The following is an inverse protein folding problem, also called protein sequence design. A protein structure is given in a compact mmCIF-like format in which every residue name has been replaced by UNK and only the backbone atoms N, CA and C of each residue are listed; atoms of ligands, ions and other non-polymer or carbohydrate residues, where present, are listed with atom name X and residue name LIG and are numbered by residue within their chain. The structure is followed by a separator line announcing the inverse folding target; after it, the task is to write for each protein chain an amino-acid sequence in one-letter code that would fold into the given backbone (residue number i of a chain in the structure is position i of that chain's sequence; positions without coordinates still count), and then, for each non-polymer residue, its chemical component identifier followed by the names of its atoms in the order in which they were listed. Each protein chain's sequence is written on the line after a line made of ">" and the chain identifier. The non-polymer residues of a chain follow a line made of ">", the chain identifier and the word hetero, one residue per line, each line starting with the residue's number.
data_IF_171957617258
#
_entry.id   IF_171957617258
#
_cell.length_a   1.000
_cell.length_b   1.000
_cell.length_c   1.000
_cell.angle_alpha   90.00
_cell.angle_beta   90.00
_cell.angle_gamma   90.00
#
_symmetry.space_group_name_H-M   'P 1'
#
loop_
_entity.id
_entity.type
_entity.pdbx_description
1 polymer ?
#
# COMPACT_ATOMS: atom_id res chain seq x y z
N UNK A 1 -18.29 11.80 27.33
CA UNK A 1 -18.91 12.62 25.75
C UNK A 1 -17.65 11.98 25.33
N UNK A 2 -17.76 10.74 23.91
CA UNK A 2 -16.68 10.02 23.38
C UNK A 2 -16.58 11.13 22.44
N UNK A 3 -15.33 11.73 22.33
CA UNK A 3 -14.57 12.28 21.22
C UNK A 3 -14.69 11.74 19.72
N UNK A 4 -15.66 11.97 18.79
CA UNK A 4 -15.88 10.85 17.67
C UNK A 4 -14.89 12.34 16.51
N UNK A 5 -13.51 12.53 17.19
CA UNK A 5 -12.58 12.40 16.35
C UNK A 5 -12.80 12.50 15.09
N UNK A 6 -13.37 12.67 14.29
CA UNK A 6 -13.51 12.89 12.84
C UNK A 6 -13.09 12.03 11.91
N UNK A 7 -13.96 11.42 10.88
CA UNK A 7 -13.07 11.02 9.54
C UNK A 7 -12.30 12.14 8.64
N UNK A 8 -11.41 12.27 10.01
CA UNK A 8 -10.12 12.79 9.21
C UNK A 8 -9.27 12.14 8.96
N UNK A 9 -9.22 11.04 7.98
CA UNK A 9 -8.11 9.54 7.28
C UNK A 9 -7.15 11.05 6.69
N UNK A 10 -6.26 11.87 7.55
CA UNK A 10 -4.87 11.91 6.42
C UNK A 10 -4.35 11.05 6.10
N UNK A 11 -4.60 11.43 4.63
CA UNK A 11 -3.94 10.47 3.81
C UNK A 11 -2.55 10.66 4.18
N UNK A 12 -1.45 9.77 4.10
CA UNK A 12 0.13 9.32 3.59
C UNK A 12 0.25 9.50 1.99
N UNK A 13 1.49 10.60 2.12
CA UNK A 13 1.53 10.28 0.47
C UNK A 13 3.30 9.68 1.19
N UNK A 14 3.67 8.73 0.18
CA UNK A 14 4.86 7.69 0.39
C UNK A 14 5.78 7.70 -0.82
N UNK A 15 6.92 8.36 -0.67
CA UNK A 15 7.89 8.19 -1.36
C UNK A 15 8.43 7.26 -1.47
N UNK A 16 8.18 6.01 -2.18
CA UNK A 16 8.79 4.60 -2.42
C UNK A 16 10.12 4.76 -3.07
N UNK A 17 10.97 3.66 -2.45
CA UNK A 17 12.78 3.42 -3.06
C UNK A 17 12.60 2.07 -2.66
N UNK A 18 13.88 2.19 -3.40
CA UNK A 18 14.43 0.02 -3.32
C UNK A 18 14.56 -0.09 -1.99
N UNK A 19 15.23 0.52 -1.28
CA UNK A 19 15.87 0.26 0.13
C UNK A 19 14.43 -0.13 0.68
N UNK A 20 13.31 0.02 0.55
CA UNK A 20 12.07 -0.44 1.13
C UNK A 20 11.98 0.82 2.30
N UNK A 21 10.62 1.16 2.02
CA UNK A 21 10.12 2.03 3.39
C UNK A 21 8.70 1.60 3.57
N UNK A 22 8.08 1.69 4.92
CA UNK A 22 7.17 1.15 6.08
C UNK A 22 6.13 2.31 5.43
N UNK A 23 5.09 1.74 5.30
CA UNK A 23 3.59 2.45 4.79
C UNK A 23 3.09 2.54 6.28
N UNK A 24 2.23 3.75 6.71
CA UNK A 24 1.96 4.18 7.63
C UNK A 24 0.32 3.13 8.70
N UNK A 25 0.41 2.23 9.35
CA UNK A 25 -0.81 1.69 9.19
C UNK A 25 -1.72 2.57 10.12
N UNK A 26 -1.77 3.73 10.96
CA UNK A 26 -2.71 4.66 11.37
C UNK A 26 -3.28 5.19 10.18
N UNK A 27 -2.91 5.20 9.34
CA UNK A 27 -3.34 6.03 8.14
C UNK A 27 -4.31 5.19 7.12
N UNK A 28 -5.22 5.28 6.59
CA UNK A 28 -5.93 4.12 5.70
C UNK A 28 -5.83 3.65 4.35
N UNK A 29 -5.30 5.59 4.31
CA UNK A 29 -4.82 5.89 2.38
C UNK A 29 -3.42 6.30 2.93
N UNK A 30 -2.34 5.60 1.65
CA UNK A 30 -1.48 5.76 1.21
C UNK A 30 -1.47 5.93 -0.22
N UNK A 31 -1.22 7.38 -0.56
CA UNK A 31 -0.90 7.32 -2.00
C UNK A 31 0.45 7.52 -2.02
N UNK A 32 1.06 6.68 -3.15
CA UNK A 32 2.60 6.09 -3.89
C UNK A 32 3.00 7.14 -4.50
N UNK A 33 4.27 7.78 -4.45
CA UNK A 33 5.03 8.80 -5.03
C UNK A 33 6.58 7.76 -5.53
N UNK A 34 6.66 7.51 -6.53
CA UNK A 34 7.68 6.81 -6.95
C UNK A 34 9.47 7.55 -6.61
N UNK A 35 10.61 7.37 -6.73
CA UNK A 35 11.70 8.24 -7.19
C UNK A 35 12.43 8.89 -8.36
N UNK A 36 12.25 8.30 -9.05
CA UNK A 36 12.99 8.37 -10.16
C UNK A 36 14.31 8.11 -10.82
N UNK A 37 14.59 6.82 -10.45
CA UNK A 37 15.84 5.48 -10.31
C UNK A 37 15.76 4.16 -11.04
N UNK A 38 14.45 5.03 -11.47
CA UNK A 38 14.27 3.48 -12.66
C UNK A 38 14.85 1.89 -11.96
N UNK A 39 14.06 1.73 -10.97
CA UNK A 39 13.74 0.61 -10.54
C UNK A 39 12.36 -0.62 -9.67
N UNK A 40 12.95 -1.36 -8.52
CA UNK A 40 11.70 -2.07 -7.98
C UNK A 40 11.76 -1.20 -6.69
N UNK A 41 10.67 -0.21 -6.69
CA UNK A 41 11.04 0.20 -4.84
C UNK A 41 10.06 -0.63 -4.47
N UNK A 42 10.21 -0.27 -3.49
CA UNK A 42 9.20 -2.03 -2.12
C UNK A 42 8.85 -1.14 -1.02
N UNK A 43 7.69 -1.06 -0.56
CA UNK A 43 6.57 -0.53 0.65
C UNK A 43 6.17 -1.79 1.50
N UNK A 44 6.89 -1.90 2.68
CA UNK A 44 6.23 -2.73 3.33
C UNK A 44 4.74 -2.34 4.43
N UNK A 45 4.13 -3.40 5.02
CA UNK A 45 2.91 -2.71 5.35
C UNK A 45 2.67 -3.54 6.52
N UNK A 46 2.77 -3.55 7.92
CA UNK A 46 2.66 -4.25 9.46
C UNK A 46 1.34 -4.42 9.52
N UNK A 47 1.33 -5.30 10.11
CA UNK A 47 0.24 -6.23 10.87
C UNK A 47 -0.54 -5.38 11.39
N UNK A 48 -2.14 -5.13 10.83
CA UNK A 48 -3.33 -4.22 12.04
C UNK A 48 -4.21 -4.71 12.94
N UNK A 49 -4.86 -4.03 13.36
CA UNK A 49 -5.97 -4.53 14.17
C UNK A 49 -6.98 -5.13 13.30
N UNK A 50 -7.65 -5.83 13.95
CA UNK A 50 -9.39 -6.72 13.24
C UNK A 50 -10.05 -5.52 13.05
N UNK A 51 -10.52 -5.63 11.56
CA UNK A 51 -11.56 -4.70 10.48
C UNK A 51 -10.24 -3.77 10.08
N UNK A 52 -8.87 -3.16 10.37
CA UNK A 52 -8.34 -2.71 9.62
C UNK A 52 -7.95 -2.76 8.04
N UNK A 53 -8.73 -1.49 7.19
CA UNK A 53 -8.55 -1.08 6.19
C UNK A 53 -7.01 -0.55 5.30
N UNK A 54 -6.61 -0.86 4.68
CA UNK A 54 -5.81 -0.29 3.97
C UNK A 54 -5.50 -0.07 2.23
N UNK A 55 -5.88 1.13 1.84
CA UNK A 55 -5.98 1.57 0.75
C UNK A 55 -4.51 1.81 -0.41
N UNK A 56 -4.00 1.53 -1.13
CA UNK A 56 -2.59 1.86 -1.80
C UNK A 56 -3.06 2.55 -3.09
N UNK A 57 -2.91 3.79 -3.50
CA UNK A 57 -2.92 3.91 -4.92
C UNK A 57 -1.91 4.68 -5.61
N UNK A 58 -1.22 4.19 -6.65
CA UNK A 58 -0.33 4.87 -7.31
C UNK A 58 -0.86 6.71 -8.02
N UNK A 59 0.25 7.55 -7.12
CA UNK A 59 -0.32 9.44 -7.55
C UNK A 59 0.65 9.69 -8.69
N UNK A 60 1.94 9.17 -8.78
CA UNK A 60 2.64 9.39 -9.31
C UNK A 60 3.83 8.36 -9.33
N UNK A 61 4.08 8.36 -11.08
CA UNK A 61 5.05 7.41 -11.07
C UNK A 61 6.09 7.71 -12.22
N UNK A 62 7.22 7.71 -12.24
CA UNK A 62 8.02 7.53 -13.06
C UNK A 62 8.69 6.56 -14.26
N UNK A 63 9.21 7.13 -15.40
CA UNK A 63 8.93 6.14 -16.54
C UNK A 63 9.91 5.23 -16.24
N UNK A 64 9.76 3.70 -15.88
CA UNK A 64 10.76 2.81 -15.82
C UNK A 64 10.26 2.24 -14.06
N UNK A 65 9.95 2.95 -13.56
CA UNK A 65 9.76 2.53 -11.68
C UNK A 65 8.56 1.72 -11.69
N UNK A 66 8.76 0.66 -11.01
CA UNK A 66 8.14 -0.41 -10.42
C UNK A 66 8.07 -0.72 -8.91
N UNK A 67 6.57 -1.10 -8.53
CA UNK A 67 6.08 -0.95 -7.16
C UNK A 67 5.88 -2.21 -6.79
N UNK A 68 6.57 -2.56 -5.44
CA UNK A 68 5.46 -3.97 -4.57
C UNK A 68 5.18 -3.11 -3.49
N UNK A 69 4.10 -4.01 -3.16
CA UNK A 69 3.56 -4.26 -1.69
C UNK A 69 3.88 -5.48 -0.85
N UNK A 70 4.51 -5.51 0.21
CA UNK A 70 4.69 -6.72 1.07
C UNK A 70 4.27 -6.41 2.32
N UNK A 71 2.75 -7.22 2.62
CA UNK A 71 2.42 -7.03 3.98
C UNK A 71 3.24 -7.63 4.69
N UNK A 72 3.48 -7.99 6.14
CA UNK A 72 3.78 -8.80 7.10
C UNK A 72 3.46 -9.77 7.40
N UNK A 73 1.55 -9.98 7.50
CA UNK A 73 1.25 -11.15 7.59
C UNK A 73 -0.03 -10.84 6.32
N UNK A 74 0.25 -11.85 5.26
CA UNK A 74 -0.30 -11.94 3.90
C UNK A 74 -1.16 -13.40 3.96
N UNK A 75 -2.15 -13.11 3.53
CA UNK A 75 -3.20 -14.78 3.37
C UNK A 75 -3.32 -14.76 1.53
N UNK A 76 -2.37 -15.69 1.70
CA UNK A 76 -2.92 -16.71 0.20
C UNK A 76 -1.71 -16.18 -0.99
N UNK A 77 -1.11 -15.07 -0.31
CA UNK A 77 0.17 -13.98 -1.22
C UNK A 77 1.18 -13.98 -0.59
N UNK A 78 2.28 -13.16 -1.29
CA UNK A 78 3.68 -12.96 -0.69
C UNK A 78 3.61 -11.38 -0.74
N UNK A 79 3.25 -10.93 -1.82
CA UNK A 79 3.45 -9.65 -2.59
C UNK A 79 2.46 -9.25 -3.49
N UNK A 80 2.26 -8.13 -4.03
CA UNK A 80 1.42 -7.47 -5.03
C UNK A 80 2.35 -6.38 -5.71
N UNK A 81 2.99 -6.67 -6.84
CA UNK A 81 3.69 -5.68 -7.61
C UNK A 81 3.02 -4.94 -9.06
N UNK A 82 3.00 -3.82 -9.20
CA UNK A 82 2.94 -3.12 -10.02
C UNK A 82 4.11 -2.51 -11.19
N UNK A 83 4.52 -3.62 -12.56
CA UNK A 83 5.29 -3.81 -12.61
C UNK A 83 5.34 -2.49 -14.09
N UNK A 84 4.18 -2.31 -14.39
CA UNK A 84 3.85 -1.16 -15.23
C UNK A 84 3.12 -0.01 -14.82
N UNK A 85 3.64 0.35 -13.64
CA UNK A 85 2.76 1.33 -12.84
C UNK A 85 2.34 2.55 -13.66
N UNK A 86 0.91 2.69 -13.89
CA UNK A 86 -0.02 3.79 -14.03
C UNK A 86 -0.61 4.02 -12.46
N UNK A 87 -0.84 5.73 -13.14
CA UNK A 87 -1.25 6.78 -12.10
C UNK A 87 -2.75 6.14 -11.96
N UNK A 88 -3.38 5.58 -10.46
CA UNK A 88 -4.30 5.19 -10.60
C UNK A 88 -4.47 3.63 -10.07
N UNK A 89 -3.23 2.86 -10.14
CA UNK A 89 -3.20 1.89 -9.93
C UNK A 89 -3.00 1.31 -8.77
N UNK A 90 -3.47 0.13 -8.07
CA UNK A 90 -3.24 0.34 -6.76
C UNK A 90 -4.27 -0.76 -5.89
N UNK A 91 -4.43 -0.98 -4.61
CA UNK A 91 -4.98 -2.03 -4.24
C UNK A 91 -5.78 -1.43 -3.28
N UNK A 92 -6.58 -2.19 -2.06
CA UNK A 92 -7.38 -2.44 -0.99
C UNK A 92 -7.39 -3.41 -0.28
N UNK A 93 -7.02 -3.48 0.77
CA UNK A 93 -6.36 -4.80 1.84
C UNK A 93 -7.23 -4.46 2.99
N UNK A 94 -7.80 -5.76 3.85
CA UNK A 94 -8.65 -6.00 5.01
C UNK A 94 -7.66 -6.60 6.36
N UNK A 95 -7.47 -6.51 7.02
CA UNK A 95 -6.85 -7.26 8.08
C UNK A 95 -7.91 -8.03 8.88
N UNK A 96 -8.43 -9.16 9.08
CA UNK A 96 -9.06 -10.25 10.02
C UNK A 96 -8.21 -10.36 11.22
N UNK A 97 -7.06 -9.62 11.92
CA UNK A 97 -6.17 -9.83 13.09
C UNK A 97 -5.39 -10.94 13.05
N UNK A 98 -5.33 -12.07 11.96
CA UNK A 98 -4.15 -12.71 11.88
C UNK A 98 -3.14 -11.75 10.79
N UNK A 99 -4.10 -11.45 9.53
CA UNK A 99 -3.71 -11.77 7.84
C UNK A 99 -4.25 -10.45 7.49
N UNK A 100 -3.52 -9.86 6.19
CA UNK A 100 -3.98 -9.45 5.23
C UNK A 100 -4.64 -9.83 3.97
N UNK A 101 -5.64 -9.55 3.44
CA UNK A 101 -6.34 -10.20 2.34
C UNK A 101 -6.86 -8.86 1.31
N UNK A 102 -6.87 -8.78 0.04
CA UNK A 102 -6.42 -8.11 -0.45
C UNK A 102 -8.07 -8.53 -1.57
N UNK A 103 -8.92 -6.84 -1.19
CA UNK A 103 -10.17 -6.65 -1.24
C UNK A 103 -11.11 -6.63 -2.84
N UNK A 104 -9.75 -5.42 -3.15
CA UNK A 104 -9.69 -4.94 -4.45
C UNK A 104 -7.79 -5.10 -4.94
N UNK A 105 -7.93 -5.38 -6.07
CA UNK A 105 -6.73 -4.87 -6.74
C UNK A 105 -6.71 -4.44 -7.72
N UNK A 106 -5.89 -3.17 -8.82
CA UNK A 106 -6.25 -2.86 -9.83
C UNK A 106 -4.52 -2.74 -10.37
N UNK A 107 -4.47 -3.40 -11.69
CA UNK A 107 -2.93 -3.19 -12.22
C UNK A 107 -1.95 -4.23 -11.36
N UNK A 108 -2.51 -4.35 -10.08
CA UNK A 108 -0.92 -5.35 -9.74
C UNK A 108 -1.09 -6.53 -9.98
N UNK A 109 -0.24 -7.18 -10.15
CA UNK A 109 0.29 -8.97 -10.06
C UNK A 109 0.44 -9.64 -8.97
N UNK A 110 -0.05 -10.46 -8.27
CA UNK A 110 -0.01 -11.29 -6.91
C UNK A 110 0.81 -12.40 -6.82
N UNK A 111 1.64 -12.41 -6.01
CA UNK A 111 3.12 -13.26 -6.29
C UNK A 111 2.60 -14.14 -4.85
#
# INVERSE_FOLDING_TARGET
>A
MQNHSAFAASNETLTATSDGVAASILLRTTYIVTNDDNDLDNITLANGVIGDEKVFALKTINAGDSVKITPASASGFTQITFADSEVGDGCIMSFDGTSWHIVANNGGTIA
#
